data_IF_494153932278
#
_entry.id   IF_494153932278
#
_cell.length_a   1.000
_cell.length_b   1.000
_cell.length_c   1.000
_cell.angle_alpha   90.00
_cell.angle_beta   90.00
_cell.angle_gamma   90.00
#
_symmetry.space_group_name_H-M   'P 1'
#
loop_
_entity.id
_entity.type
_entity.pdbx_description
1 polymer ?
#
# COMPACT_ATOMS: atom_id res chain seq x y z
N UNK A 1 59.29 67.32 0.80
CA UNK A 1 58.10 67.71 1.12
C UNK A 1 57.03 67.08 0.11
N UNK A 2 56.58 66.07 0.40
CA UNK A 2 55.28 66.16 -0.14
C UNK A 2 54.49 65.30 1.05
N UNK A 3 52.79 65.54 0.50
CA UNK A 3 51.82 64.97 1.22
C UNK A 3 50.92 64.43 0.37
N UNK A 4 50.65 63.31 0.25
CA UNK A 4 49.31 62.60 0.09
C UNK A 4 48.61 62.13 0.85
N UNK A 5 47.64 63.22 0.54
CA UNK A 5 46.05 62.94 1.32
C UNK A 5 45.42 62.17 0.31
N UNK A 6 45.18 60.88 0.74
CA UNK A 6 44.15 59.66 0.61
C UNK A 6 42.92 60.17 1.29
N UNK A 7 42.06 60.63 -0.04
CA UNK A 7 40.51 60.62 0.73
C UNK A 7 40.21 59.21 0.79
N UNK A 8 40.10 58.99 2.04
CA UNK A 8 39.04 57.54 2.24
C UNK A 8 37.35 58.36 2.00
N UNK A 9 36.78 57.59 1.22
CA UNK A 9 35.34 58.00 1.28
C UNK A 9 34.88 56.61 2.27
N UNK A 10 34.70 57.12 3.70
CA UNK A 10 33.80 56.30 4.59
C UNK A 10 32.59 56.20 3.63
N UNK A 11 31.90 54.85 2.92
CA UNK A 11 30.99 54.81 2.20
C UNK A 11 30.35 54.36 3.92
N UNK A 12 29.35 55.03 4.33
CA UNK A 12 28.60 54.72 5.42
C UNK A 12 27.50 53.95 4.58
N UNK A 13 27.62 52.20 5.31
CA UNK A 13 26.40 51.71 5.02
C UNK A 13 25.48 51.36 5.54
N UNK A 14 24.46 52.09 5.58
CA UNK A 14 23.30 52.34 6.09
C UNK A 14 23.02 50.89 6.22
N UNK A 15 22.74 50.62 6.97
CA UNK A 15 21.91 49.13 7.53
C UNK A 15 20.42 49.74 7.58
N UNK A 16 19.50 49.08 7.00
CA UNK A 16 18.50 49.75 7.63
C UNK A 16 17.85 49.10 8.63
N UNK A 17 17.58 49.60 10.00
CA UNK A 17 16.58 49.27 10.52
C UNK A 17 15.65 48.69 10.65
N UNK A 18 16.01 47.47 10.79
CA UNK A 18 14.86 46.61 10.89
C UNK A 18 13.33 46.72 12.43
N UNK A 19 12.79 47.47 11.36
CA UNK A 19 11.74 47.89 12.18
C UNK A 19 10.57 46.78 12.72
N UNK A 20 10.01 46.51 13.57
CA UNK A 20 9.07 45.59 14.19
C UNK A 20 7.68 45.70 12.57
N UNK A 21 7.54 46.18 12.40
CA UNK A 21 6.78 46.90 10.93
C UNK A 21 7.03 45.71 9.94
N UNK A 22 7.82 46.03 9.70
CA UNK A 22 9.04 45.35 8.47
C UNK A 22 8.98 43.59 8.39
N UNK A 23 9.38 43.12 9.99
CA UNK A 23 9.42 42.19 10.03
C UNK A 23 7.80 40.95 9.95
N UNK A 24 7.16 41.76 11.06
CA UNK A 24 5.82 41.86 11.23
C UNK A 24 5.13 41.51 9.36
N UNK A 25 5.37 42.32 8.55
CA UNK A 25 4.97 42.50 6.84
C UNK A 25 5.60 41.43 6.60
N UNK A 26 7.18 40.52 6.79
CA UNK A 26 7.85 39.60 6.02
C UNK A 26 7.03 38.54 6.39
N UNK A 27 6.38 38.31 7.76
CA UNK A 27 5.96 37.14 8.44
C UNK A 27 4.45 36.85 7.43
N UNK A 28 3.60 38.17 7.85
CA UNK A 28 2.49 37.52 7.18
C UNK A 28 2.69 37.41 5.42
N UNK A 29 4.26 37.87 4.57
CA UNK A 29 3.44 37.47 3.18
C UNK A 29 3.72 35.93 3.46
N UNK A 30 5.15 35.48 4.62
CA UNK A 30 5.47 34.29 4.42
C UNK A 30 4.21 33.43 4.60
N UNK A 31 3.30 33.35 5.83
CA UNK A 31 1.99 32.94 6.30
C UNK A 31 1.15 32.74 4.94
N UNK A 32 1.11 34.02 4.22
CA UNK A 32 0.19 34.09 2.64
C UNK A 32 0.59 33.33 1.81
N UNK A 33 1.92 33.20 1.64
CA UNK A 33 2.47 32.27 0.58
C UNK A 33 2.32 30.40 1.09
N UNK A 34 2.47 30.22 2.18
CA UNK A 34 2.97 29.01 2.32
C UNK A 34 1.45 28.32 3.16
N UNK A 35 1.01 29.26 3.56
CA UNK A 35 -0.89 28.59 4.16
C UNK A 35 -1.67 28.21 3.20
N UNK A 36 -1.44 29.04 2.28
CA UNK A 36 -2.83 28.71 0.95
C UNK A 36 -1.95 27.26 0.02
N UNK A 37 -1.39 27.04 -0.54
CA UNK A 37 -0.83 25.91 -1.36
C UNK A 37 -0.26 24.90 -0.01
N UNK A 38 -0.10 25.47 1.03
CA UNK A 38 -0.11 23.88 2.31
C UNK A 38 -1.46 23.20 2.63
N UNK A 39 -2.65 23.94 2.44
CA UNK A 39 -3.64 23.73 2.59
C UNK A 39 -5.02 23.17 1.11
N UNK A 40 -4.43 23.73 -0.33
CA UNK A 40 -4.77 23.41 -1.36
C UNK A 40 -3.71 22.01 -1.47
N UNK A 41 -2.86 21.90 -1.52
CA UNK A 41 -2.03 20.77 -1.80
C UNK A 41 -1.76 19.92 -1.38
N UNK A 42 -2.12 19.60 0.05
CA UNK A 42 -1.74 18.82 0.92
C UNK A 42 -3.30 18.41 2.33
N UNK A 43 -3.60 19.13 2.79
CA UNK A 43 -4.75 19.52 3.65
C UNK A 43 -6.09 18.54 3.03
N UNK A 44 -6.38 19.34 2.11
CA UNK A 44 -7.70 19.82 1.34
C UNK A 44 -7.93 17.93 0.61
N UNK A 45 -6.81 17.52 -0.65
CA UNK A 45 -6.76 16.04 -0.85
C UNK A 45 -6.88 15.19 0.04
N UNK A 46 -6.08 15.28 1.47
CA UNK A 46 -5.85 13.93 1.98
C UNK A 46 -7.28 13.76 2.80
N UNK A 47 -8.17 15.35 2.97
CA UNK A 47 -8.84 15.07 3.72
C UNK A 47 -10.14 14.05 2.77
N UNK A 48 -10.07 14.53 1.62
CA UNK A 48 -10.89 13.83 0.41
C UNK A 48 -10.71 12.63 0.41
N UNK A 49 -9.26 11.99 0.64
CA UNK A 49 -9.19 10.78 0.65
C UNK A 49 -9.76 9.81 1.97
N UNK A 50 -9.74 11.01 2.37
CA UNK A 50 -10.35 10.07 4.22
C UNK A 50 -11.66 9.64 3.98
N UNK A 51 -11.99 10.78 3.51
CA UNK A 51 -13.75 10.92 3.50
C UNK A 51 -14.22 9.74 2.73
N UNK A 52 -13.67 9.56 1.11
CA UNK A 52 -13.31 8.59 0.16
C UNK A 52 -13.59 7.27 0.83
N UNK A 53 -12.42 7.14 1.52
CA UNK A 53 -12.08 5.35 1.68
C UNK A 53 -13.21 5.59 3.13
N UNK A 54 -13.69 6.44 3.71
CA UNK A 54 -15.02 6.10 4.44
C UNK A 54 -15.97 5.71 4.43
N UNK A 55 -16.42 6.63 3.11
CA UNK A 55 -18.06 6.25 2.47
C UNK A 55 -17.37 5.11 1.79
N UNK A 56 -16.25 4.49 1.28
CA UNK A 56 -16.65 3.25 0.65
C UNK A 56 -16.48 2.01 1.54
N UNK A 57 -16.14 2.00 3.00
CA UNK A 57 -15.73 0.63 3.97
C UNK A 57 -16.50 1.16 4.74
N UNK A 58 -17.79 2.21 4.61
CA UNK A 58 -19.26 2.15 5.56
C UNK A 58 -19.98 1.87 4.42
N UNK A 59 -20.02 1.51 2.66
CA UNK A 59 -21.28 1.14 2.14
C UNK A 59 -20.94 -0.52 1.37
N UNK A 60 -19.60 -0.20 2.33
CA UNK A 60 -19.57 -2.05 2.37
C UNK A 60 -20.07 -2.97 3.37
N UNK A 61 -19.32 -2.65 4.58
CA UNK A 61 -20.05 -2.91 5.57
C UNK A 61 -22.10 -2.63 5.76
N UNK A 62 -22.50 -1.77 4.94
CA UNK A 62 -23.62 -1.36 4.69
C UNK A 62 -24.20 -2.73 3.93
N UNK A 63 -23.27 -3.23 2.77
CA UNK A 63 -24.25 -4.24 1.72
C UNK A 63 -23.84 -5.78 2.62
N UNK A 64 -22.85 -6.04 3.55
CA UNK A 64 -22.69 -6.87 4.18
C UNK A 64 -23.90 -7.36 5.30
N UNK A 65 -23.93 -6.00 5.65
CA UNK A 65 -25.47 -6.22 6.68
C UNK A 65 -27.01 -6.76 6.16
N UNK A 66 -26.57 -5.62 5.22
CA UNK A 66 -28.13 -6.10 4.03
C UNK A 66 -27.86 -7.10 3.17
N UNK A 67 -26.59 -7.87 3.27
CA UNK A 67 -26.74 -9.42 2.29
C UNK A 67 -27.05 -10.49 3.49
N UNK A 68 -26.93 -10.22 4.82
CA UNK A 68 -26.37 -11.21 5.69
C UNK A 68 -28.31 -11.03 6.46
N UNK A 69 -28.67 -9.82 6.13
CA UNK A 69 -30.33 -9.76 6.71
C UNK A 69 -31.31 -10.51 5.36
N UNK A 70 -30.47 -10.43 4.39
CA UNK A 70 -31.12 -11.06 3.35
C UNK A 70 -31.44 -12.91 3.26
N UNK A 71 -30.45 -13.00 3.51
CA UNK A 71 -29.98 -14.18 3.57
C UNK A 71 -30.99 -15.16 4.24
N UNK A 72 -31.32 -14.88 5.67
CA UNK A 72 -31.96 -15.45 6.49
C UNK A 72 -33.57 -15.28 6.24
N UNK A 73 -33.82 -14.72 5.33
CA UNK A 73 -35.70 -14.52 5.23
C UNK A 73 -36.60 -15.31 4.35
N UNK A 74 -37.32 -15.66 5.59
CA UNK A 74 -38.85 -16.74 4.75
C UNK A 74 -39.64 -15.73 3.86
N UNK A 75 -39.84 -15.09 4.47
CA UNK A 75 -41.37 -14.55 3.45
C UNK A 75 -41.46 -12.84 3.69
N UNK A 76 -42.31 -12.78 2.59
CA UNK A 76 -42.77 -10.91 2.14
C UNK A 76 -43.27 -10.31 3.14
N UNK A 77 -43.05 -9.70 4.05
CA UNK A 77 -43.29 -8.84 4.85
C UNK A 77 -43.25 -7.66 4.84
N UNK A 78 -43.82 -6.54 5.15
CA UNK A 78 -44.19 -5.07 4.69
C UNK A 78 -43.13 -4.25 5.24
N UNK A 79 -42.40 -4.40 6.77
CA UNK A 79 -41.55 -3.83 7.43
C UNK A 79 -40.16 -4.24 7.21
N UNK A 80 -40.08 -4.94 5.91
CA UNK A 80 -38.70 -5.59 5.33
C UNK A 80 -37.86 -4.74 5.32
N UNK A 81 -36.15 -5.33 5.78
CA UNK A 81 -35.32 -4.76 4.90
C UNK A 81 -35.45 -4.47 3.72
N UNK A 82 -34.70 -3.45 3.27
CA UNK A 82 -34.65 -3.11 1.63
C UNK A 82 -33.62 -4.06 0.99
N UNK A 83 -34.23 -4.80 0.40
CA UNK A 83 -33.47 -5.70 -1.10
C UNK A 83 -32.21 -4.71 -0.89
N UNK A 84 -31.17 -5.68 -1.14
CA UNK A 84 -29.80 -5.47 -1.62
C UNK A 84 -29.63 -4.88 -2.71
N UNK A 85 -29.05 -4.04 -3.60
CA UNK A 85 -29.42 -3.34 -4.86
C UNK A 85 -28.75 -4.95 -5.64
N UNK A 86 -28.93 -4.56 -6.67
CA UNK A 86 -27.99 -5.71 -7.89
C UNK A 86 -26.76 -5.47 -8.08
N UNK A 87 -26.04 -6.86 -7.88
CA UNK A 87 -24.74 -6.95 -7.90
C UNK A 87 -23.47 -5.57 -8.93
N UNK A 88 -24.30 -5.71 -9.99
CA UNK A 88 -23.48 -4.37 -10.82
C UNK A 88 -23.55 -3.43 -10.48
N UNK A 89 -24.34 -2.98 -9.49
CA UNK A 89 -24.97 -1.60 -9.24
C UNK A 89 -24.47 -1.30 -8.08
N UNK A 90 -23.21 -2.24 -7.45
CA UNK A 90 -22.89 -2.52 -6.01
C UNK A 90 -21.70 -1.58 -6.14
N UNK A 91 -21.19 -0.90 -5.22
CA UNK A 91 -19.85 -0.88 -4.34
C UNK A 91 -19.26 -1.91 -4.52
N UNK A 92 -18.00 -2.24 -5.29
CA UNK A 92 -17.78 -3.55 -5.12
C UNK A 92 -15.90 -3.75 -4.65
N UNK A 93 -14.80 -4.56 -4.48
CA UNK A 93 -13.86 -4.04 -4.32
C UNK A 93 -13.21 -4.74 -5.60
N UNK A 94 -11.92 -3.78 -6.23
CA UNK A 94 -11.33 -4.18 -6.86
C UNK A 94 -10.68 -6.20 -6.66
N UNK A 95 -10.32 -6.94 -6.25
CA UNK A 95 -10.60 -7.87 -6.50
C UNK A 95 -11.34 -8.76 -5.15
N UNK A 96 -11.84 -9.72 -5.46
CA UNK A 96 -13.46 -10.57 -4.83
C UNK A 96 -12.36 -11.65 -3.79
N UNK A 97 -12.82 -11.79 -2.60
CA UNK A 97 -13.17 -12.56 -1.80
C UNK A 97 -11.54 -12.74 -0.69
N UNK A 98 -11.07 -11.57 -0.85
CA UNK A 98 -10.21 -11.44 0.16
C UNK A 98 -10.15 -10.25 0.86
N UNK A 99 -10.04 -10.12 1.79
CA UNK A 99 -10.01 -8.33 2.65
C UNK A 99 -9.35 -7.43 1.94
N UNK A 100 -10.02 -6.11 1.67
CA UNK A 100 -9.47 -4.85 1.39
C UNK A 100 -8.50 -4.20 2.65
N UNK A 101 -7.59 -3.73 2.89
CA UNK A 101 -6.94 -2.90 3.84
C UNK A 101 -6.78 -1.68 3.33
N UNK A 102 -7.67 -1.09 4.64
CA UNK A 102 -7.59 0.27 5.05
C UNK A 102 -6.79 1.09 5.78
N UNK A 103 -6.10 2.27 5.73
CA UNK A 103 -5.14 3.43 5.87
C UNK A 103 -4.94 3.23 7.48
N UNK A 104 -5.99 3.22 7.78
CA UNK A 104 -6.62 3.41 9.50
C UNK A 104 -6.50 2.15 10.32
N UNK A 105 -6.96 0.94 9.90
CA UNK A 105 -6.64 -0.63 10.55
C UNK A 105 -5.68 -1.32 10.17
N UNK A 106 -5.06 -1.09 9.06
CA UNK A 106 -3.90 -1.85 8.42
C UNK A 106 -3.23 -2.63 9.27
N UNK A 107 -2.69 -2.14 10.15
CA UNK A 107 -1.42 -3.13 11.40
C UNK A 107 -2.70 -3.57 11.70
N UNK A 108 -4.02 -3.45 12.28
CA UNK A 108 -4.11 -5.14 13.30
C UNK A 108 -5.28 -5.72 12.08
N UNK A 109 -5.79 -5.34 10.81
CA UNK A 109 -6.21 -5.75 10.18
C UNK A 109 -5.17 -7.50 9.89
N UNK A 110 -3.38 -6.75 9.77
CA UNK A 110 -2.60 -7.18 9.39
C UNK A 110 -1.61 -8.70 10.37
N UNK A 111 -2.66 -7.94 11.60
CA UNK A 111 -1.92 -8.84 12.90
C UNK A 111 -1.05 -8.27 13.69
N UNK A 112 -0.68 -6.92 13.29
CA UNK A 112 1.11 -6.36 13.77
C UNK A 112 0.89 -5.67 15.00
N UNK A 113 1.90 -4.74 15.62
CA UNK A 113 1.63 -4.36 16.68
C UNK A 113 2.09 -2.76 16.05
N UNK A 114 2.05 -1.53 16.79
CA UNK A 114 1.70 -0.61 16.07
C UNK A 114 3.24 0.22 15.47
N UNK A 115 4.37 -0.40 16.44
CA UNK A 115 5.53 -0.07 15.92
C UNK A 115 6.05 -1.03 14.27
N UNK A 116 4.93 -1.79 13.80
CA UNK A 116 4.98 -2.65 12.57
C UNK A 116 5.39 -3.96 13.21
N UNK A 117 5.90 -4.19 14.03
CA UNK A 117 6.57 -5.66 14.75
C UNK A 117 4.97 -6.90 14.52
N UNK A 118 5.31 -8.35 14.35
CA UNK A 118 4.67 -9.10 14.67
C UNK A 118 3.79 -9.46 15.88
N UNK A 119 2.71 -9.97 15.89
CA UNK A 119 2.05 -10.76 17.31
C UNK A 119 2.29 -12.07 17.52
N UNK A 120 2.14 -12.96 16.16
CA UNK A 120 2.55 -14.17 16.42
C UNK A 120 3.76 -14.89 15.07
N UNK A 121 4.28 -16.11 15.92
CA UNK A 121 5.44 -16.46 15.08
C UNK A 121 4.89 -17.12 13.79
N UNK A 122 5.72 -17.32 12.63
CA UNK A 122 5.63 -17.85 11.66
C UNK A 122 4.39 -17.37 10.79
N UNK A 123 4.03 -16.13 11.12
CA UNK A 123 3.07 -15.31 9.90
C UNK A 123 3.78 -14.85 9.11
N UNK A 124 2.67 -15.21 7.69
CA UNK A 124 3.43 -14.85 6.51
C UNK A 124 1.85 -14.28 6.09
N UNK A 125 2.22 -13.49 5.13
CA UNK A 125 0.98 -12.44 4.51
C UNK A 125 1.53 -11.87 3.03
N UNK A 126 0.68 -11.68 1.89
CA UNK A 126 0.57 -11.29 0.79
C UNK A 126 -0.17 -10.44 0.36
N UNK A 127 -0.03 -8.90 0.29
CA UNK A 127 -0.94 -7.62 0.41
C UNK A 127 -0.08 -7.14 -1.21
N UNK A 128 -1.70 -7.61 -2.58
CA UNK A 128 -1.38 -6.64 -3.49
C UNK A 128 -2.24 -5.28 -3.22
N UNK A 129 -1.16 -4.45 -4.27
CA UNK A 129 -1.12 -2.86 -4.09
C UNK A 129 -2.33 -2.94 -5.59
N UNK A 130 -3.29 -2.91 -5.86
CA UNK A 130 -4.19 -2.31 -6.80
C UNK A 130 -4.54 -1.16 -7.18
N UNK A 131 -4.42 -0.85 -8.44
CA UNK A 131 -5.86 0.33 -8.77
C UNK A 131 -6.04 0.65 -9.97
N UNK A 132 -6.74 1.70 -10.39
CA UNK A 132 -6.69 1.87 -11.92
C UNK A 132 -6.12 2.33 -12.43
N UNK A 133 -6.39 2.69 -14.03
CA UNK A 133 -5.31 3.52 -14.94
C UNK A 133 -5.65 5.31 -14.68
N UNK A 134 -4.11 5.52 -14.85
CA UNK A 134 -4.32 7.27 -14.60
C UNK A 134 -4.44 7.59 -16.05
N UNK A 135 -5.95 8.63 -15.51
CA UNK A 135 -6.33 9.84 -16.65
C UNK A 135 -5.53 10.74 -16.88
N UNK A 136 -4.55 11.43 -17.65
CA UNK A 136 -3.82 12.25 -17.60
C UNK A 136 -4.96 13.71 -18.10
N UNK A 137 -5.37 14.60 -17.36
CA UNK A 137 -5.92 15.71 -17.17
C UNK A 137 -4.98 16.49 -16.23
N UNK A 138 -4.62 17.61 -16.67
CA UNK A 138 -4.74 18.95 -15.87
C UNK A 138 -4.69 18.85 -14.20
N UNK A 139 -6.15 18.63 -14.30
CA UNK A 139 -7.21 19.31 -13.41
C UNK A 139 -7.29 18.23 -12.31
N UNK A 140 -6.85 16.79 -12.68
CA UNK A 140 -7.03 15.42 -12.56
C UNK A 140 -5.74 15.42 -11.08
N UNK A 141 -4.46 16.20 -11.49
CA UNK A 141 -3.02 16.30 -10.38
C UNK A 141 -3.71 17.15 -9.88
N UNK A 142 -4.49 18.18 -9.46
CA UNK A 142 -4.65 18.64 -8.49
C UNK A 142 -6.09 17.86 -7.36
N UNK A 143 -6.75 17.31 -7.74
CA UNK A 143 -7.83 16.06 -6.99
C UNK A 143 -6.53 15.00 -6.43
N UNK A 144 -5.54 15.21 -6.60
CA UNK A 144 -4.35 13.91 -6.33
C UNK A 144 -4.22 13.13 -4.84
N UNK A 145 -5.59 12.73 -4.43
CA UNK A 145 -5.32 11.88 -3.93
C UNK A 145 -6.59 10.79 -4.58
N UNK A 146 -6.60 9.63 -5.19
CA UNK A 146 -6.69 8.89 -6.36
C UNK A 146 -8.31 8.50 -5.63
N UNK A 147 -9.36 7.71 -6.69
CA UNK A 147 -10.32 8.67 -7.41
C UNK A 147 -10.78 9.77 -7.93
N UNK A 148 -11.14 10.42 -8.80
CA UNK A 148 -11.85 9.67 -9.99
C UNK A 148 -10.77 9.70 -11.11
N UNK A 149 -9.72 9.48 -10.93
CA UNK A 149 -8.65 9.13 -11.89
C UNK A 149 -7.67 8.31 -12.35
N UNK A 150 -7.38 7.37 -11.37
CA UNK A 150 -6.98 6.11 -11.26
C UNK A 150 -5.58 6.28 -11.05
N UNK A 151 -4.99 5.23 -9.89
CA UNK A 151 -3.86 5.25 -8.96
C UNK A 151 -2.49 4.90 -10.14
N UNK A 152 -3.22 3.52 -10.82
CA UNK A 152 -1.70 3.07 -11.91
C UNK A 152 -1.42 3.72 -12.64
N UNK A 153 0.28 3.76 -12.52
CA UNK A 153 1.18 4.31 -13.10
C UNK A 153 1.76 3.77 -14.54
N UNK A 154 1.44 2.37 -15.05
CA UNK A 154 1.94 1.76 -16.00
C UNK A 154 0.79 2.04 -16.65
N UNK A 155 0.33 1.21 -18.00
CA UNK A 155 -0.40 1.51 -19.46
C UNK A 155 -1.62 0.73 -18.54
N UNK A 156 -3.06 1.46 -18.73
CA UNK A 156 -4.11 0.94 -18.49
C UNK A 156 -4.22 -0.98 -18.12
N UNK A 157 -3.64 -1.21 -19.56
CA UNK A 157 -3.97 -2.61 -20.04
C UNK A 157 -3.00 -3.83 -18.85
N UNK A 158 -1.76 -2.95 -18.88
CA UNK A 158 -0.98 -3.57 -17.58
C UNK A 158 -1.21 -3.82 -15.98
N UNK A 159 -2.20 -2.62 -15.75
CA UNK A 159 -3.52 -2.16 -14.42
C UNK A 159 -4.35 -3.56 -14.02
N UNK A 160 -4.66 -3.25 -15.47
CA UNK A 160 -6.11 -4.31 -15.95
C UNK A 160 -5.31 -6.04 -15.83
N UNK A 161 -4.73 -6.25 -16.56
CA UNK A 161 -4.05 -7.28 -16.67
C UNK A 161 -3.42 -8.04 -15.06
N UNK A 162 -3.20 -7.36 -14.20
CA UNK A 162 -2.82 -7.72 -12.84
C UNK A 162 -3.38 -7.77 -11.79
N UNK A 163 -4.75 -6.69 -12.20
CA UNK A 163 -5.81 -6.72 -10.79
C UNK A 163 -6.37 -8.36 -11.33
N UNK A 164 -6.69 -8.88 -12.83
CA UNK A 164 -7.27 -9.83 -13.29
C UNK A 164 -6.89 -10.89 -13.11
N UNK A 165 -5.25 -11.16 -13.33
CA UNK A 165 -4.24 -12.15 -12.80
C UNK A 165 -4.83 -12.47 -11.40
N UNK A 166 -4.85 -11.26 -10.41
CA UNK A 166 -4.42 -11.72 -9.19
C UNK A 166 -5.56 -12.23 -8.66
N UNK A 167 -7.01 -11.29 -9.15
CA UNK A 167 -8.19 -12.16 -8.57
C UNK A 167 -7.85 -13.97 -8.62
N UNK A 168 -7.51 -13.97 -10.56
CA UNK A 168 -7.77 -15.31 -10.53
C UNK A 168 -6.80 -16.34 -9.78
N UNK A 169 -5.75 -15.79 -9.57
CA UNK A 169 -5.11 -16.19 -8.26
C UNK A 169 -5.74 -16.60 -7.36
N UNK A 170 -6.34 -15.61 -6.99
CA UNK A 170 -6.96 -15.99 -5.44
C UNK A 170 -7.76 -16.95 -5.81
N UNK A 171 -8.95 -16.44 -6.58
CA UNK A 171 -10.19 -17.63 -6.98
C UNK A 171 -9.37 -18.59 -7.38
N UNK A 172 -8.39 -19.55 -7.78
CA UNK A 172 -7.57 -20.66 -7.28
C UNK A 172 -7.30 -21.08 -6.44
N UNK A 173 -6.56 -20.24 -5.40
CA UNK A 173 -6.42 -20.46 -4.08
C UNK A 173 -7.56 -20.90 -3.03
N UNK A 174 -8.53 -19.97 -3.51
CA UNK A 174 -9.80 -20.57 -2.72
C UNK A 174 -10.68 -21.89 -3.38
N UNK A 175 -10.62 -21.79 -4.51
CA UNK A 175 -11.45 -23.02 -4.69
C UNK A 175 -10.40 -24.56 -4.68
N UNK A 176 -9.13 -24.24 -4.63
CA UNK A 176 -8.19 -25.75 -4.22
C UNK A 176 -8.82 -25.46 -1.92
N UNK A 177 -9.18 -24.69 -1.82
CA UNK A 177 -9.40 -24.72 -0.55
C UNK A 177 -10.87 -25.28 -0.08
N UNK A 178 -12.03 -25.41 -0.74
CA UNK A 178 -13.34 -25.46 -1.07
C UNK A 178 -13.73 -27.06 -1.58
N UNK A 179 -12.69 -28.19 -1.54
CA UNK A 179 -12.79 -29.04 -2.06
C UNK A 179 -12.12 -29.84 -0.94
N UNK A 180 -12.86 -31.44 -0.71
CA UNK A 180 -12.13 -32.16 0.00
C UNK A 180 -10.55 -33.01 0.09
N UNK A 181 -9.96 -32.06 -0.44
CA UNK A 181 -8.90 -32.91 -0.96
C UNK A 181 -7.45 -32.62 0.24
N UNK A 182 -7.61 -33.21 1.30
CA UNK A 182 -6.48 -33.04 2.26
C UNK A 182 -5.21 -32.75 1.52
N UNK A 183 -5.00 -31.79 0.52
CA UNK A 183 -3.48 -31.18 0.74
C UNK A 183 -3.69 -30.31 1.61
N UNK A 184 -2.10 -30.31 2.34
CA UNK A 184 -1.38 -29.20 3.22
C UNK A 184 -1.31 -28.18 2.29
N UNK A 185 -1.38 -27.17 2.63
CA UNK A 185 -1.09 -25.54 2.19
C UNK A 185 -0.05 -25.79 1.23
N UNK A 186 0.61 -25.49 0.33
CA UNK A 186 1.58 -25.33 -0.32
C UNK A 186 2.58 -23.96 0.65
N UNK A 187 1.71 -22.70 0.61
CA UNK A 187 1.83 -21.71 1.56
C UNK A 187 1.12 -21.13 2.16
N UNK A 188 1.35 -21.24 3.43
CA UNK A 188 0.92 -20.45 4.93
C UNK A 188 0.33 -19.08 5.09
N UNK A 189 0.47 -18.58 3.73
CA UNK A 189 0.59 -17.05 3.54
C UNK A 189 -0.97 -16.84 3.80
N UNK A 190 -1.43 -16.03 4.52
CA UNK A 190 -2.81 -15.18 4.45
C UNK A 190 -2.87 -14.42 2.95
N UNK A 191 -3.69 -14.02 2.26
CA UNK A 191 -4.03 -12.90 1.27
C UNK A 191 -4.82 -11.53 1.37
N UNK A 192 -4.24 -10.43 1.15
CA UNK A 192 -5.07 -9.28 1.39
C UNK A 192 -5.01 -8.33 0.19
N UNK A 193 -5.67 -7.58 0.06
CA UNK A 193 -5.40 -6.48 -0.75
C UNK A 193 -5.52 -4.68 -0.68
N UNK A 194 -5.01 -3.68 -1.41
CA UNK A 194 -5.28 -2.28 -1.14
C UNK A 194 -5.23 -1.61 -2.17
N UNK A 195 -6.38 -1.08 -2.37
CA UNK A 195 -6.78 -0.50 -3.83
C UNK A 195 -6.11 0.95 -2.98
N UNK A 196 -5.38 1.64 -4.60
CA UNK A 196 -4.49 2.74 -3.39
C UNK A 196 -5.64 3.66 -4.35
N UNK A 197 -6.98 3.79 -5.05
CA UNK A 197 -7.90 4.31 -5.72
C UNK A 197 -8.93 4.39 -4.17
N UNK A 198 -8.79 3.70 -3.13
CA UNK A 198 -9.56 3.82 -2.36
C UNK A 198 -8.96 4.09 -1.08
N UNK A 199 -7.32 3.51 -0.81
CA UNK A 199 -6.89 3.53 0.29
C UNK A 199 -5.17 4.69 0.22
N UNK A 200 -5.54 5.47 -0.60
CA UNK A 200 -4.01 6.31 -1.11
C UNK A 200 -2.67 6.32 0.37
N UNK A 201 -3.44 6.84 1.25
CA UNK A 201 -2.69 6.90 2.50
C UNK A 201 -1.94 5.89 2.87
N UNK A 202 -2.62 4.64 2.71
CA UNK A 202 -2.00 3.30 3.20
C UNK A 202 -0.65 3.29 1.78
N UNK A 203 -0.84 3.23 0.38
CA UNK A 203 -0.21 3.18 -0.47
C UNK A 203 1.66 4.08 -0.09
N UNK A 204 1.06 5.24 0.26
CA UNK A 204 2.15 6.51 0.39
C UNK A 204 3.03 6.31 1.41
N UNK A 205 1.96 5.66 2.68
CA UNK A 205 2.70 5.33 4.19
C UNK A 205 3.72 4.31 3.79
N UNK A 206 3.06 2.90 2.96
CA UNK A 206 4.07 1.88 3.12
C UNK A 206 5.00 2.09 1.46
N UNK A 207 4.98 3.41 1.12
CA UNK A 207 5.80 3.73 -0.25
C UNK A 207 5.29 2.70 -1.29
N UNK A 208 4.10 1.96 -1.52
CA UNK A 208 3.79 1.14 -2.40
C UNK A 208 3.01 1.48 -3.59
N UNK A 209 3.15 1.00 -4.49
CA UNK A 209 3.00 1.47 -6.09
C UNK A 209 1.60 0.49 -6.51
N UNK A 210 0.43 0.97 -7.21
CA UNK A 210 -0.47 -0.25 -7.68
C UNK A 210 0.68 -0.80 -8.64
N UNK A 211 0.43 -1.83 -8.79
CA UNK A 211 0.90 -3.43 -9.26
C UNK A 211 2.14 -3.67 -8.64
N UNK A 212 1.99 -3.59 -7.48
CA UNK A 212 2.74 -4.25 -6.73
C UNK A 212 2.51 -5.36 -5.65
N UNK A 213 3.69 -5.89 -4.97
CA UNK A 213 3.06 -6.99 -4.28
C UNK A 213 4.49 -6.91 -2.96
N UNK A 214 3.41 -7.07 -1.51
CA UNK A 214 4.33 -6.87 -0.73
C UNK A 214 4.06 -8.27 0.39
N UNK A 215 5.21 -8.94 0.14
CA UNK A 215 4.78 -10.09 1.17
C UNK A 215 5.83 -9.41 2.78
N UNK A 216 5.30 -9.79 3.65
CA UNK A 216 5.04 -9.42 5.15
C UNK A 216 5.28 -11.29 5.85
N UNK A 217 6.61 -11.08 6.17
CA UNK A 217 7.08 -12.38 7.17
C UNK A 217 7.62 -12.13 8.10
N UNK A 218 7.14 -13.17 9.57
CA UNK A 218 7.54 -12.91 11.07
C UNK A 218 8.93 -13.65 11.00
N UNK A 219 10.36 -12.73 10.99
CA UNK A 219 11.59 -13.48 11.25
C UNK A 219 11.76 -14.02 12.97
N UNK A 220 12.57 -14.71 13.16
CA UNK A 220 12.85 -15.49 14.54
C UNK A 220 14.24 -14.99 15.29
N UNK A 221 14.24 -14.63 16.29
CA UNK A 221 13.78 -15.38 17.52
C UNK A 221 12.56 -14.30 17.89
N UNK A 222 11.16 -14.78 18.27
CA UNK A 222 10.41 -13.88 18.56
C UNK A 222 10.89 -13.40 20.11
N UNK A 223 10.37 -11.94 21.21
CA UNK A 223 9.99 -12.09 22.15
C UNK A 223 8.52 -12.59 22.81
N UNK A 224 8.73 -13.20 23.94
CA UNK A 224 7.63 -13.69 24.43
C UNK A 224 7.58 -12.86 25.97
N UNK A 225 6.23 -12.00 26.60
CA UNK A 225 5.90 -11.65 27.30
C UNK A 225 4.65 -12.62 28.00
N UNK A 226 5.22 -12.89 29.47
CA UNK A 226 4.29 -13.49 30.17
C UNK A 226 3.87 -12.64 31.85
N UNK A 227 2.78 -11.59 31.16
CA UNK A 227 2.34 -11.11 32.26
C UNK A 227 0.53 -11.47 32.83
N UNK A 228 -0.12 -11.38 31.99
CA UNK A 228 -1.68 -12.10 31.83
C UNK A 228 -1.88 -12.93 30.82
N UNK A 229 -1.54 -12.31 29.47
CA UNK A 229 -1.89 -13.27 28.51
C UNK A 229 -0.25 -13.74 27.26
N UNK A 230 0.19 -15.02 27.08
CA UNK A 230 0.81 -15.07 26.52
C UNK A 230 1.38 -13.90 24.97
N UNK A 231 2.37 -12.72 25.23
CA UNK A 231 2.06 -11.92 24.21
C UNK A 231 3.42 -11.86 23.45
N UNK A 232 3.48 -12.43 22.20
CA UNK A 232 4.26 -12.56 21.01
C UNK A 232 4.90 -10.98 20.24
N UNK A 233 6.29 -10.67 20.58
CA UNK A 233 6.75 -9.36 19.71
C UNK A 233 7.40 -10.06 18.86
N UNK A 234 7.33 -10.25 17.29
CA UNK A 234 8.39 -10.90 16.56
C UNK A 234 8.38 -9.80 15.55
N UNK A 235 10.07 -9.51 14.76
CA UNK A 235 10.44 -8.73 14.13
C UNK A 235 9.93 -9.27 12.93
N UNK A 236 9.67 -7.76 11.66
CA UNK A 236 8.99 -8.26 10.89
C UNK A 236 9.84 -8.03 9.43
N UNK A 237 9.90 -9.44 8.42
CA UNK A 237 10.52 -8.65 6.80
C UNK A 237 9.27 -8.19 6.00
N UNK A 238 9.52 -7.41 5.41
CA UNK A 238 8.71 -6.59 4.33
C UNK A 238 9.46 -6.62 3.50
N UNK A 239 9.18 -7.26 2.49
CA UNK A 239 9.58 -7.57 0.89
C UNK A 239 8.30 -6.89 -0.10
N UNK A 240 8.84 -5.78 -0.60
CA UNK A 240 8.21 -4.87 -1.62
C UNK A 240 8.55 -5.64 -3.00
N UNK A 241 7.42 -6.38 -4.25
CA UNK A 241 8.03 -6.54 -5.14
C UNK A 241 6.83 -5.58 -6.34
N UNK A 242 7.49 -5.17 -6.96
CA UNK A 242 7.08 -4.18 -8.09
C UNK A 242 6.89 -5.16 -9.36
N UNK A 243 5.79 -4.92 -10.14
CA UNK A 243 5.19 -5.96 -11.15
C UNK A 243 5.30 -4.69 -12.27
N UNK A 244 5.17 -5.02 -13.83
CA UNK A 244 5.30 -6.72 -13.64
C UNK A 244 7.07 -7.16 -13.78
N UNK A 245 7.35 -8.17 -13.27
CA UNK A 245 8.88 -8.38 -12.91
C UNK A 245 10.05 -8.61 -14.73
N UNK A 246 11.04 -7.47 -14.38
CA UNK A 246 11.64 -7.41 -15.74
C UNK A 246 12.46 -9.03 -15.92
N UNK A 247 12.60 -9.67 -14.91
CA UNK A 247 13.31 -11.10 -15.17
C UNK A 247 12.56 -11.94 -13.80
N UNK A 248 12.28 -13.20 -14.53
CA UNK A 248 11.46 -14.37 -13.56
C UNK A 248 12.71 -15.20 -13.12
N UNK A 249 12.55 -15.91 -11.98
CA UNK A 249 13.27 -16.75 -11.31
C UNK A 249 13.41 -18.32 -12.21
N UNK A 250 11.91 -18.33 -13.25
CA UNK A 250 12.49 -19.21 -13.71
C UNK A 250 12.83 -18.71 -15.30
N UNK A 251 12.98 -19.66 -16.30
CA UNK A 251 13.16 -19.70 -17.57
C UNK A 251 11.50 -20.03 -18.55
N UNK A 252 10.66 -19.79 -18.42
CA UNK A 252 9.46 -19.79 -19.25
C UNK A 252 9.84 -20.10 -21.31
N UNK A 253 9.84 -21.36 -21.10
CA UNK A 253 9.88 -21.45 -23.38
C UNK A 253 8.70 -22.11 -23.48
N UNK A 254 7.94 -21.70 -25.24
CA UNK A 254 7.02 -22.66 -25.39
C UNK A 254 7.18 -22.78 -26.86
N UNK A 255 6.89 -23.82 -27.58
CA UNK A 255 7.01 -24.32 -28.22
C UNK A 255 5.93 -23.46 -29.51
N UNK A 256 6.59 -22.66 -30.41
CA UNK A 256 5.83 -22.29 -31.95
C UNK A 256 6.42 -22.95 -32.96
N UNK A 257 5.87 -23.32 -33.74
CA UNK A 257 5.85 -24.11 -34.69
C UNK A 257 7.03 -24.74 -35.21
N UNK A 258 7.08 -25.77 -33.78
CA UNK A 258 8.11 -27.00 -33.94
C UNK A 258 9.47 -26.02 -33.02
N UNK A 259 9.80 -24.46 -32.98
CA UNK A 259 10.77 -24.51 -32.75
C UNK A 259 10.14 -23.88 -30.76
N UNK A 260 11.33 -24.25 -29.74
CA UNK A 260 11.26 -23.86 -28.20
C UNK A 260 11.61 -22.36 -28.46
N UNK A 261 11.08 -21.32 -28.20
CA UNK A 261 11.04 -20.09 -27.67
C UNK A 261 11.32 -19.75 -26.49
N UNK A 262 11.82 -18.87 -26.25
CA UNK A 262 11.64 -17.92 -24.53
C UNK A 262 10.33 -16.99 -25.13
N UNK A 263 9.20 -17.33 -24.19
CA UNK A 263 8.21 -16.24 -23.48
C UNK A 263 8.08 -15.70 -22.36
N UNK A 264 7.93 -14.54 -22.46
CA UNK A 264 7.33 -13.61 -21.19
C UNK A 264 6.52 -13.95 -20.87
N UNK A 265 6.42 -14.51 -18.96
CA UNK A 265 5.07 -14.84 -18.66
C UNK A 265 4.13 -13.87 -18.69
N UNK A 266 2.86 -14.09 -18.65
CA UNK A 266 1.70 -13.52 -18.36
C UNK A 266 1.39 -12.78 -16.76
N UNK A 267 0.75 -11.83 -16.83
CA UNK A 267 0.47 -11.31 -15.47
C UNK A 267 0.05 -12.27 -14.39
N UNK A 268 -1.10 -12.99 -14.82
CA UNK A 268 -1.28 -14.37 -14.02
C UNK A 268 -0.28 -15.27 -13.87
N UNK A 269 0.29 -15.42 -14.82
CA UNK A 269 1.97 -16.23 -14.41
C UNK A 269 2.83 -15.84 -13.35
N UNK A 270 3.02 -14.71 -13.80
CA UNK A 270 4.62 -13.52 -12.52
C UNK A 270 3.46 -13.93 -11.42
N UNK A 271 2.41 -13.56 -10.86
CA UNK A 271 1.52 -13.65 -9.81
C UNK A 271 1.97 -14.95 -8.96
N UNK A 272 1.05 -16.03 -9.68
CA UNK A 272 1.13 -17.16 -9.51
C UNK A 272 2.20 -17.37 -9.24
N UNK A 273 3.49 -17.95 -9.68
CA UNK A 273 4.81 -17.88 -9.65
C UNK A 273 5.40 -17.17 -8.61
N UNK A 274 5.15 -16.02 -7.88
CA UNK A 274 5.45 -15.84 -6.68
C UNK A 274 4.89 -15.82 -5.34
N UNK A 275 3.44 -16.10 -5.93
CA UNK A 275 2.23 -16.19 -4.45
C UNK A 275 2.90 -17.99 -4.15
N UNK A 276 2.89 -18.58 -5.40
CA UNK A 276 2.79 -20.33 -4.73
C UNK A 276 3.34 -21.02 -4.53
N UNK A 277 5.28 -20.23 -4.50
CA UNK A 277 6.20 -21.32 -4.39
C UNK A 277 6.96 -20.40 -2.92
N UNK A 278 7.50 -21.03 -2.27
CA UNK A 278 8.43 -20.62 -0.74
C UNK A 278 9.80 -20.14 -1.80
N UNK A 279 9.92 -19.33 -0.95
CA UNK A 279 11.29 -18.94 -1.64
C UNK A 279 11.39 -18.01 -2.75
N UNK A 280 10.32 -17.43 -3.52
CA UNK A 280 10.30 -16.73 -4.61
C UNK A 280 11.04 -15.43 -4.68
N UNK A 281 11.09 -15.08 -3.00
CA UNK A 281 11.13 -13.63 -3.10
C UNK A 281 12.69 -13.31 -3.06
N UNK A 282 12.88 -14.78 -2.21
CA UNK A 282 14.82 -14.97 -1.61
C UNK A 282 15.41 -15.21 -3.29
N UNK A 283 14.56 -16.05 -4.33
CA UNK A 283 15.30 -16.31 -5.73
C UNK A 283 15.40 -14.79 -6.15
N UNK A 284 14.28 -14.03 -6.20
CA UNK A 284 14.45 -13.11 -7.00
C UNK A 284 15.31 -11.70 -6.18
N UNK A 285 15.39 -11.64 -5.01
CA UNK A 285 16.66 -11.33 -4.48
C UNK A 285 17.90 -11.29 -4.69
N UNK A 286 18.27 -12.90 -4.42
CA UNK A 286 19.34 -12.96 -5.16
C UNK A 286 19.46 -12.61 -6.65
N UNK A 287 18.60 -12.59 -8.14
CA UNK A 287 18.72 -12.34 -8.96
C UNK A 287 18.70 -10.60 -9.07
N UNK A 288 18.63 -9.93 -8.17
CA UNK A 288 18.15 -8.73 -8.67
C UNK A 288 19.38 -7.56 -7.26
N UNK A 289 20.54 -8.52 -6.91
CA UNK A 289 21.53 -7.64 -6.48
C UNK A 289 21.91 -5.72 -7.21
N UNK A 290 21.00 -5.30 -6.69
CA UNK A 290 21.18 -3.69 -6.73
C UNK A 290 20.31 -2.77 -7.55
N UNK A 291 18.87 -3.64 -7.65
CA UNK A 291 17.85 -3.25 -8.46
C UNK A 291 16.69 -2.64 -8.03
N UNK A 292 16.10 -1.72 -8.59
CA UNK A 292 14.44 -0.57 -8.12
C UNK A 292 13.46 -1.40 -7.95
N UNK A 293 13.20 -2.92 -8.14
CA UNK A 293 12.12 -3.35 -8.51
C UNK A 293 12.00 -4.11 -7.15
N UNK A 294 13.07 -4.67 -6.14
CA UNK A 294 12.53 -5.08 -4.64
C UNK A 294 13.29 -4.25 -3.72
N UNK A 295 12.23 -4.38 -2.73
CA UNK A 295 12.59 -3.16 -1.27
C UNK A 295 12.21 -4.28 -0.36
N UNK A 296 13.74 -4.47 0.22
CA UNK A 296 13.17 -5.16 2.06
C UNK A 296 13.90 -4.83 2.97
N UNK A 297 12.80 -4.36 3.77
CA UNK A 297 12.91 -3.68 5.32
C UNK A 297 12.99 -4.60 6.12
N UNK A 298 13.45 -4.57 7.22
CA UNK A 298 13.34 -5.34 8.25
C UNK A 298 12.58 -4.29 9.82
N UNK A 299 11.69 -4.54 10.24
CA UNK A 299 11.41 -3.88 11.56
C UNK A 299 11.43 -4.92 12.78
N UNK A 300 12.74 -4.63 13.20
CA UNK A 300 13.52 -5.30 14.74
C UNK A 300 12.86 -4.99 15.79
N UNK A 301 12.33 -5.84 16.98
CA UNK A 301 12.03 -5.16 18.27
C UNK A 301 12.67 -4.16 18.89
N UNK A 302 12.24 -3.02 19.27
CA UNK A 302 12.98 -2.28 20.16
C UNK A 302 13.94 -2.87 20.93
N UNK A 303 15.09 -2.66 21.11
CA UNK A 303 16.11 -3.00 22.00
C UNK A 303 15.72 -2.36 22.91
N UNK A 304 14.67 -2.67 24.03
CA UNK A 304 15.20 -1.76 25.29
C UNK A 304 16.25 -2.01 25.87
N UNK A 305 17.29 -1.33 26.21
CA UNK A 305 18.76 -1.33 27.28
C UNK A 305 17.97 -2.75 28.63
N UNK A 306 18.21 -3.67 28.43
CA UNK A 306 18.27 -4.78 29.41
C UNK A 306 19.24 -3.58 30.21
N UNK A 307 18.39 -3.47 31.06
CA UNK A 307 19.28 -3.09 32.53
C UNK A 307 19.58 -4.77 32.36
N UNK A 308 21.07 -4.99 32.71
CA UNK A 308 21.87 -6.06 33.55
C UNK A 308 21.09 -5.27 34.78
N UNK A 309 20.39 -6.17 35.58
CA UNK A 309 19.83 -6.24 37.40
C UNK A 309 21.08 -7.22 37.61
N UNK A 310 22.13 -6.59 37.86
CA UNK A 310 23.24 -7.35 38.45
C UNK A 310 23.02 -7.68 40.03
#
# INVERSE_FOLDING_TARGET
MPSKRQVRRVTSKHRPRSTCKTICLILLILLALTIPPFLLLYLRPYHRALAHELSYFSELQRLDQLDSQWLYRPDNLPDSPRKPPAHNNRTLPLVHDIPQLSSWDFQAQMDLHADGTGRHPGREAWVYFGGTPRRNRLMDRISAFQRPNGSCINTGDICAAYNEGFNAVIERFHVDRGVNHGGKRTSKAFFAFADCDVSPLMCDNTNQWPVSLLHLKTIQPCKVEHHSEVRWTCGMRYTSVRLPLRRMPFKKTQTIAGYVVPVFPSALEQLHAMLAWDGSTEALAALEEGSDYIDIVEALPKVEDVQEDD
#
